data_IF_216345319138
#
_entry.id   IF_216345319138
#
_cell.length_a   1.000
_cell.length_b   1.000
_cell.length_c   1.000
_cell.angle_alpha   90.00
_cell.angle_beta   90.00
_cell.angle_gamma   90.00
#
_symmetry.space_group_name_H-M   'P 1'
#
loop_
_entity.id
_entity.type
_entity.pdbx_description
1 polymer ?
#
# COMPACT_ATOMS: atom_id res chain seq x y z
N UNK A 1 9.78 0.28 -39.13
CA UNK A 1 9.91 1.01 -37.96
C UNK A 1 11.16 1.22 -37.61
N UNK A 2 11.58 1.91 -37.25
CA UNK A 2 13.33 2.21 -37.01
C UNK A 2 13.10 1.17 -35.35
N UNK A 3 14.48 0.49 -35.19
CA UNK A 3 14.59 -0.40 -33.75
C UNK A 3 14.81 0.87 -33.04
N UNK A 4 13.92 1.16 -31.43
CA UNK A 4 14.35 1.82 -30.65
C UNK A 4 15.78 2.24 -30.63
N UNK A 5 16.74 2.55 -30.06
CA UNK A 5 17.88 2.73 -29.85
C UNK A 5 18.15 2.99 -28.41
N UNK A 6 19.40 1.80 -27.53
CA UNK A 6 19.06 1.77 -26.16
C UNK A 6 19.12 3.53 -25.08
N UNK A 7 17.99 3.04 -24.54
CA UNK A 7 18.62 4.15 -23.60
C UNK A 7 19.72 4.64 -22.76
N UNK A 8 20.22 5.52 -22.01
CA UNK A 8 20.95 6.16 -21.42
C UNK A 8 21.93 5.34 -20.14
N UNK A 9 20.85 4.46 -19.52
CA UNK A 9 21.30 3.31 -18.78
C UNK A 9 21.18 2.12 -19.20
N UNK A 10 20.97 1.67 -20.33
CA UNK A 10 20.99 0.52 -20.52
C UNK A 10 21.70 -0.74 -20.22
N UNK A 11 22.31 -0.84 -19.50
CA UNK A 11 23.05 -1.70 -18.68
C UNK A 11 22.32 -2.22 -17.81
N UNK A 12 22.42 -1.24 -16.92
CA UNK A 12 21.66 -1.39 -15.64
C UNK A 12 19.95 -1.77 -15.89
N UNK A 13 19.27 -1.43 -16.34
CA UNK A 13 17.76 -1.87 -17.05
C UNK A 13 18.11 -3.01 -17.56
N UNK A 14 19.03 -3.59 -18.14
CA UNK A 14 19.44 -4.96 -18.43
C UNK A 14 19.62 -6.19 -17.38
N UNK A 15 20.35 -5.18 -16.42
CA UNK A 15 20.07 -6.34 -15.18
C UNK A 15 19.16 -6.89 -14.34
N UNK A 16 18.44 -5.68 -14.16
CA UNK A 16 16.97 -5.57 -13.61
C UNK A 16 15.94 -6.57 -14.21
N UNK A 17 16.40 -6.18 -15.64
CA UNK A 17 15.16 -7.26 -16.52
C UNK A 17 15.61 -8.93 -16.23
N UNK A 18 17.22 -9.15 -16.43
CA UNK A 18 17.80 -10.26 -16.61
C UNK A 18 17.43 -11.26 -15.09
N UNK A 19 17.48 -10.30 -14.02
CA UNK A 19 17.29 -11.13 -13.05
C UNK A 19 15.61 -11.31 -12.78
N UNK A 20 14.81 -10.29 -12.93
CA UNK A 20 13.35 -10.21 -13.03
C UNK A 20 12.59 -11.81 -13.84
N UNK A 21 13.42 -12.20 -15.24
CA UNK A 21 13.03 -12.90 -15.76
C UNK A 21 14.31 -14.48 -15.29
N UNK A 22 14.76 -14.50 -14.00
CA UNK A 22 15.31 -15.49 -13.87
C UNK A 22 15.96 -16.03 -14.47
N UNK A 23 16.76 -15.49 -15.23
CA UNK A 23 17.48 -16.28 -15.91
C UNK A 23 17.23 -17.23 -17.74
N UNK A 24 16.18 -16.75 -17.70
CA UNK A 24 15.52 -16.60 -19.42
C UNK A 24 16.25 -16.11 -20.30
N UNK A 25 16.37 -16.46 -21.33
CA UNK A 25 16.94 -15.83 -22.12
C UNK A 25 16.14 -14.93 -22.74
N UNK A 26 16.46 -13.56 -23.02
CA UNK A 26 15.25 -12.52 -23.86
C UNK A 26 15.96 -12.58 -25.58
N UNK A 27 14.83 -12.65 -26.08
CA UNK A 27 14.91 -13.01 -27.69
C UNK A 27 14.57 -11.54 -27.95
N UNK A 28 15.54 -11.42 -29.96
CA UNK A 28 15.15 -9.67 -29.70
C UNK A 28 13.83 -9.41 -30.21
N UNK A 29 12.87 -9.82 -30.63
CA UNK A 29 11.49 -8.82 -30.57
C UNK A 29 11.58 -8.40 -28.58
N UNK A 30 11.13 -9.41 -28.08
CA UNK A 30 11.52 -8.98 -26.35
C UNK A 30 12.21 -8.14 -25.96
N UNK A 31 13.51 -8.39 -26.33
CA UNK A 31 14.14 -6.91 -25.63
C UNK A 31 13.97 -5.66 -26.62
N UNK A 32 13.59 -5.83 -27.61
CA UNK A 32 12.99 -4.91 -28.59
C UNK A 32 11.61 -4.01 -27.96
N UNK A 33 10.75 -4.58 -27.19
CA UNK A 33 8.93 -4.32 -26.77
C UNK A 33 9.72 -3.93 -25.16
N UNK A 34 10.57 -4.15 -24.22
CA UNK A 34 11.22 -3.82 -23.12
C UNK A 34 12.17 -2.37 -23.09
N UNK A 35 12.55 -2.34 -24.62
CA UNK A 35 13.16 -1.48 -24.90
C UNK A 35 12.51 -0.05 -25.12
N UNK A 36 11.20 -0.45 -25.89
CA UNK A 36 10.10 0.66 -25.91
C UNK A 36 9.59 1.08 -24.82
N UNK A 37 9.50 0.17 -23.94
CA UNK A 37 8.41 0.42 -22.73
C UNK A 37 9.86 1.27 -22.24
N UNK A 38 11.10 0.95 -21.69
CA UNK A 38 11.69 1.85 -20.78
C UNK A 38 11.77 3.12 -21.49
N UNK A 39 12.03 3.30 -22.58
CA UNK A 39 12.58 4.77 -23.37
C UNK A 39 11.07 5.58 -22.79
N UNK A 40 9.82 5.12 -22.99
CA UNK A 40 8.68 5.56 -22.53
C UNK A 40 7.96 6.37 -21.17
N UNK A 41 8.31 5.19 -20.19
CA UNK A 41 7.51 5.20 -19.25
C UNK A 41 8.87 5.45 -17.84
N UNK A 42 10.10 5.09 -18.44
CA UNK A 42 11.53 5.11 -17.35
C UNK A 42 11.65 7.00 -17.20
N UNK A 43 11.96 7.38 -18.64
CA UNK A 43 12.10 9.11 -18.29
C UNK A 43 10.94 10.03 -17.16
N UNK A 44 10.10 9.82 -16.99
CA UNK A 44 9.53 10.12 -16.03
C UNK A 44 10.14 10.07 -13.95
N UNK A 45 10.27 8.73 -13.88
CA UNK A 45 10.92 8.63 -13.06
C UNK A 45 12.59 8.93 -12.55
N UNK A 46 13.12 9.37 -14.03
CA UNK A 46 14.22 9.79 -14.20
C UNK A 46 14.35 11.33 -14.20
N UNK A 47 13.13 12.05 -13.48
CA UNK A 47 13.03 13.59 -13.39
C UNK A 47 13.48 13.86 -12.58
N UNK A 48 13.04 15.74 -12.12
CA UNK A 48 13.63 15.81 -10.62
C UNK A 48 12.25 16.05 -9.50
N UNK A 49 11.12 15.40 -10.00
CA UNK A 49 10.18 15.01 -9.51
C UNK A 49 10.63 13.67 -8.02
N UNK A 50 10.04 13.74 -7.13
CA UNK A 50 9.87 12.67 -6.40
C UNK A 50 8.67 11.18 -6.59
N UNK A 51 9.14 10.57 -7.48
CA UNK A 51 8.54 9.32 -7.89
C UNK A 51 7.81 8.05 -6.75
N UNK A 52 6.19 8.32 -6.47
CA UNK A 52 5.60 7.39 -5.93
C UNK A 52 4.71 6.01 -6.69
N UNK A 53 5.57 5.01 -6.42
CA UNK A 53 5.06 3.48 -7.34
C UNK A 53 4.02 2.95 -6.34
N UNK A 54 2.59 3.25 -6.37
CA UNK A 54 1.35 3.12 -5.94
C UNK A 54 1.41 1.24 -6.05
N UNK A 55 1.18 0.59 -4.97
CA UNK A 55 1.10 -0.61 -5.28
C UNK A 55 0.00 -1.55 -4.73
N UNK A 56 -1.33 -2.57 -4.83
CA UNK A 56 -2.43 -2.96 -4.38
C UNK A 56 -3.14 -3.40 -5.27
N UNK A 57 -4.38 -4.24 -5.00
CA UNK A 57 -5.02 -4.71 -5.77
C UNK A 57 -5.87 -3.93 -6.64
N UNK A 58 -5.57 -4.04 -8.09
CA UNK A 58 -5.72 -3.42 -9.74
C UNK A 58 -7.01 -4.23 -9.43
N UNK A 59 -8.12 -4.58 -9.31
CA UNK A 59 -9.76 -5.15 -8.98
C UNK A 59 -10.21 -3.88 -8.42
N UNK A 60 -11.67 -4.13 -9.03
CA UNK A 60 -12.52 -3.41 -7.92
C UNK A 60 -12.99 -3.99 -7.13
N UNK A 61 -13.01 -3.15 -5.75
CA UNK A 61 -13.27 -1.97 -5.58
C UNK A 61 -12.29 -1.64 -5.14
N UNK A 62 -10.70 -2.46 -4.38
CA UNK A 62 -9.80 -2.31 -4.42
C UNK A 62 -9.06 -0.87 -5.17
N UNK A 63 -8.99 -0.46 -6.73
CA UNK A 63 -8.86 0.26 -7.56
C UNK A 63 -8.83 1.87 -6.88
N UNK A 64 -9.94 1.96 -6.45
CA UNK A 64 -10.61 3.22 -5.96
C UNK A 64 -9.83 3.59 -4.90
N UNK A 65 -8.78 2.88 -3.95
CA UNK A 65 -8.24 3.22 -2.77
C UNK A 65 -6.87 3.49 -2.96
N UNK A 66 -6.15 2.64 -4.16
CA UNK A 66 -5.30 3.30 -4.91
C UNK A 66 -5.46 5.04 -5.64
N UNK A 67 -6.69 4.95 -6.37
CA UNK A 67 -7.32 6.37 -6.40
C UNK A 67 -7.06 7.36 -6.06
N UNK A 68 -7.09 7.32 -4.37
CA UNK A 68 -7.32 8.14 -3.39
C UNK A 68 -5.80 8.23 -3.37
N UNK A 69 -4.87 7.37 -3.13
CA UNK A 69 -3.46 7.22 -2.33
C UNK A 69 -3.08 8.17 -3.50
N UNK A 70 -2.98 7.93 -5.13
CA UNK A 70 -2.56 8.48 -6.35
C UNK A 70 -3.26 10.61 -6.23
N UNK A 71 -4.03 10.61 -5.57
CA UNK A 71 -5.20 11.92 -5.95
C UNK A 71 -4.34 12.60 -4.53
N UNK A 72 -4.41 11.84 -3.69
CA UNK A 72 -3.58 12.78 -2.20
C UNK A 72 -2.16 13.47 -2.46
N UNK A 73 -1.55 12.11 -2.87
CA UNK A 73 0.08 12.26 -3.25
C UNK A 73 0.51 13.16 -4.47
N UNK A 74 -0.51 13.25 -5.38
CA UNK A 74 -0.54 14.55 -6.57
C UNK A 74 -0.85 15.91 -6.39
N UNK A 75 -1.59 16.06 -5.61
CA UNK A 75 -1.73 17.48 -4.33
C UNK A 75 -0.41 17.58 -4.13
N UNK A 76 0.82 17.01 -3.69
CA UNK A 76 2.03 17.81 -3.63
C UNK A 76 2.85 18.61 -4.69
N UNK A 77 3.42 19.33 -4.47
CA UNK A 77 4.65 20.30 -5.55
C UNK A 77 5.44 19.18 -6.22
N UNK A 78 6.01 18.65 -6.89
CA UNK A 78 6.92 18.19 -7.66
C UNK A 78 7.11 16.40 -7.22
N UNK A 79 5.61 16.35 -6.75
CA UNK A 79 5.54 14.00 -6.57
C UNK A 79 4.99 13.85 -8.47
N UNK A 80 5.41 12.61 -8.34
CA UNK A 80 5.07 11.77 -9.58
C UNK A 80 4.31 10.23 -8.86
N UNK A 81 3.26 10.73 -8.29
CA UNK A 81 2.23 9.44 -8.43
C UNK A 81 2.22 8.19 -9.17
N UNK A 82 1.96 6.89 -9.49
CA UNK A 82 1.34 6.55 -10.51
C UNK A 82 1.28 5.04 -9.98
N UNK A 83 0.70 4.31 -10.90
CA UNK A 83 -0.04 2.81 -10.62
C UNK A 83 0.10 2.24 -11.99
N UNK A 84 1.24 1.11 -11.80
CA UNK A 84 1.45 0.21 -12.98
C UNK A 84 0.37 -0.38 -13.96
N UNK A 85 -0.50 -0.25 -13.34
CA UNK A 85 -1.74 -0.60 -14.17
C UNK A 85 -2.18 -0.08 -15.13
N UNK A 86 -2.13 1.54 -15.08
CA UNK A 86 -1.93 2.87 -15.95
C UNK A 86 -0.90 3.12 -16.92
N UNK A 87 0.19 2.41 -17.14
CA UNK A 87 1.38 2.65 -17.88
C UNK A 87 1.08 0.98 -18.65
N UNK A 88 1.74 1.05 -20.20
CA UNK A 88 1.89 0.85 -21.31
C UNK A 88 2.54 -0.89 -20.89
N UNK A 89 1.46 -1.85 -21.37
CA UNK A 89 1.95 -3.16 -21.03
C UNK A 89 2.82 -3.83 -22.00
N UNK A 90 3.88 -4.54 -21.47
CA UNK A 90 4.77 -5.28 -21.89
C UNK A 90 4.00 -6.44 -23.02
N UNK A 91 3.70 -6.06 -24.15
CA UNK A 91 3.22 -7.26 -25.09
C UNK A 91 4.05 -8.52 -25.09
N UNK A 92 4.64 -9.28 -24.15
CA UNK A 92 5.53 -10.93 -24.39
C UNK A 92 4.83 -12.09 -23.65
N UNK A 93 4.16 -12.50 -24.73
CA UNK A 93 3.66 -14.08 -24.63
C UNK A 93 4.09 -14.85 -23.43
N UNK A 94 4.88 -15.37 -23.46
CA UNK A 94 5.97 -15.80 -22.75
C UNK A 94 7.07 -15.57 -21.49
N UNK A 95 7.05 -14.75 -20.98
CA UNK A 95 7.53 -13.85 -20.29
C UNK A 95 6.44 -13.32 -18.84
N UNK A 96 6.91 -13.53 -17.88
CA UNK A 96 6.12 -12.79 -16.85
C UNK A 96 6.14 -11.12 -17.11
N UNK A 97 5.29 -10.77 -17.95
CA UNK A 97 5.38 -9.09 -17.65
C UNK A 97 5.56 -8.28 -16.75
N UNK A 98 4.74 -8.60 -15.93
CA UNK A 98 4.46 -8.01 -14.35
C UNK A 98 5.95 -8.29 -14.08
N UNK A 99 6.62 -9.31 -13.53
CA UNK A 99 7.63 -9.30 -12.85
C UNK A 99 8.82 -8.42 -13.17
N UNK A 100 8.82 -7.93 -14.83
CA UNK A 100 9.43 -7.27 -15.78
C UNK A 100 9.21 -5.93 -15.53
N UNK A 101 7.39 -5.70 -15.13
CA UNK A 101 7.34 -4.08 -15.00
C UNK A 101 7.61 -3.68 -13.88
N UNK A 102 7.35 -4.47 -12.50
CA UNK A 102 6.98 -4.31 -11.00
C UNK A 102 9.19 -4.20 -11.09
N UNK A 103 9.64 -4.70 -11.29
CA UNK A 103 11.37 -4.81 -10.59
C UNK A 103 11.78 -3.15 -11.44
N UNK A 104 11.50 -3.34 -12.90
CA UNK A 104 12.14 -1.75 -13.58
C UNK A 104 11.57 -0.67 -12.58
N UNK A 105 9.85 -0.58 -12.23
CA UNK A 105 9.12 0.70 -11.72
C UNK A 105 9.72 0.55 -10.56
N UNK A 106 9.53 -0.87 -9.69
CA UNK A 106 10.41 -0.40 -8.12
C UNK A 106 11.97 -0.31 -8.39
N UNK A 107 12.48 -0.59 -9.04
CA UNK A 107 14.17 -0.61 -9.08
C UNK A 107 14.33 1.27 -9.20
N UNK A 108 13.55 1.89 -10.29
CA UNK A 108 13.93 3.27 -10.56
C UNK A 108 12.59 4.37 -9.97
N UNK A 109 12.22 3.89 -8.97
CA UNK A 109 10.66 5.03 -7.99
C UNK A 109 11.76 5.55 -7.16
N UNK A 110 11.81 6.63 -6.56
CA UNK A 110 11.94 6.84 -5.22
C UNK A 110 11.05 6.13 -3.96
N UNK A 111 10.34 6.10 -3.94
CA UNK A 111 9.38 5.43 -3.17
C UNK A 111 8.54 4.43 -3.52
N UNK A 112 8.11 3.64 -2.49
CA UNK A 112 6.99 2.24 -3.11
C UNK A 112 6.02 2.42 -2.02
N UNK A 113 4.64 2.40 -2.19
CA UNK A 113 3.52 3.08 -1.25
C UNK A 113 2.71 1.60 -1.47
N UNK A 114 2.80 0.69 -0.91
CA UNK A 114 1.80 -0.54 -0.97
C UNK A 114 0.83 -0.55 0.02
N UNK A 115 -0.21 -0.15 -0.54
CA UNK A 115 -1.87 -0.60 0.06
C UNK A 115 -2.64 -1.85 -0.29
N UNK A 116 -2.68 -2.00 1.51
CA UNK A 116 -3.02 -3.60 1.34
C UNK A 116 -4.82 -3.82 2.22
N UNK A 117 -5.82 -4.87 1.70
CA UNK A 117 -7.33 -4.47 2.01
C UNK A 117 -7.53 -6.24 2.00
N UNK A 118 -6.44 -6.89 1.73
CA UNK A 118 -6.65 -8.47 1.85
C UNK A 118 -5.46 -9.32 1.96
N UNK A 119 -5.61 -10.64 1.77
CA UNK A 119 -4.31 -11.39 1.71
C UNK A 119 -4.53 -12.00 0.19
N UNK A 120 -5.42 -12.00 -0.43
CA UNK A 120 -5.67 -12.72 -2.03
C UNK A 120 -5.58 -11.49 -2.81
N UNK A 121 -4.79 -12.08 -3.74
CA UNK A 121 -4.36 -11.78 -5.13
C UNK A 121 -3.03 -11.52 -5.58
N UNK A 122 -2.69 -10.50 -6.24
CA UNK A 122 -1.77 -10.24 -7.14
C UNK A 122 -0.67 -9.14 -6.26
N UNK A 123 -1.12 -8.59 -5.17
CA UNK A 123 -0.94 -8.09 -4.16
C UNK A 123 0.37 -8.83 -3.04
N UNK A 124 -0.28 -9.81 -2.85
CA UNK A 124 0.04 -11.01 -1.68
C UNK A 124 1.68 -11.24 -2.24
N UNK A 125 1.54 -11.88 -3.45
CA UNK A 125 3.24 -11.68 -4.23
C UNK A 125 4.36 -10.46 -3.83
N UNK A 126 3.27 -9.05 -4.21
CA UNK A 126 4.32 -7.93 -4.14
C UNK A 126 4.45 -7.33 -2.82
N UNK A 127 4.08 -7.45 -1.81
CA UNK A 127 4.23 -7.03 -0.50
C UNK A 127 5.72 -8.39 -0.49
N UNK A 128 5.63 -9.56 -0.53
CA UNK A 128 6.81 -10.46 -0.47
C UNK A 128 8.26 -9.82 -1.49
N UNK A 129 7.79 -8.75 -2.28
CA UNK A 129 9.07 -8.38 -3.09
C UNK A 129 9.74 -6.77 -2.77
N UNK A 130 8.73 -6.43 -2.07
CA UNK A 130 9.24 -5.13 -1.53
C UNK A 130 9.80 -5.16 0.15
N UNK A 131 9.54 -6.13 0.79
CA UNK A 131 9.89 -6.63 2.24
C UNK A 131 11.41 -6.93 2.44
N UNK A 132 12.01 -6.98 1.35
CA UNK A 132 13.23 -7.42 1.42
C UNK A 132 14.38 -6.06 0.81
N UNK A 133 15.32 -6.08 1.20
CA UNK A 133 16.41 -5.59 0.03
C UNK A 133 16.67 -6.14 -1.76
N UNK A 134 16.66 -4.90 -2.58
CA UNK A 134 16.83 -3.54 -2.52
C UNK A 134 15.54 -2.45 -1.76
N UNK A 135 14.30 -3.30 -1.82
CA UNK A 135 13.68 -1.99 -1.98
C UNK A 135 12.55 -1.59 -1.00
N UNK A 136 12.87 -2.00 0.42
CA UNK A 136 12.82 -2.06 1.91
C UNK A 136 12.67 -0.99 1.94
N UNK A 137 13.98 -0.42 1.96
CA UNK A 137 14.33 1.20 2.60
C UNK A 137 13.72 2.03 1.87
N UNK A 138 13.11 1.98 0.67
CA UNK A 138 12.10 2.74 0.09
C UNK A 138 10.38 2.54 -0.12
N UNK A 139 10.04 1.72 0.79
CA UNK A 139 8.93 0.82 0.31
C UNK A 139 7.90 1.55 1.67
N UNK A 140 6.93 2.16 1.58
CA UNK A 140 5.96 2.04 3.03
C UNK A 140 4.72 1.36 2.53
N UNK A 141 4.20 1.10 3.59
CA UNK A 141 2.62 0.12 3.85
C UNK A 141 1.93 0.76 4.51
N UNK A 142 0.32 0.38 3.76
CA UNK A 142 -1.01 0.99 4.61
C UNK A 142 -1.89 -0.44 4.32
N UNK A 143 -1.87 -1.26 5.62
CA UNK A 143 -2.79 -2.70 5.79
C UNK A 143 -3.93 -1.66 6.17
N UNK A 144 -5.17 -2.22 5.47
CA UNK A 144 -6.74 -1.81 5.90
C UNK A 144 -6.54 -2.64 7.02
N UNK A 145 -7.39 -1.80 7.86
CA UNK A 145 -7.58 -3.06 9.22
C UNK A 145 -6.69 -3.60 10.25
N UNK A 146 -5.39 -3.35 10.20
CA UNK A 146 -4.20 -3.99 10.73
C UNK A 146 -3.96 -3.29 12.33
N UNK A 147 -3.55 -4.14 13.06
CA UNK A 147 -3.21 -3.57 14.11
C UNK A 147 -2.41 -5.02 15.19
N UNK A 148 -1.29 -4.93 15.64
CA UNK A 148 -0.32 -5.89 16.43
C UNK A 148 -0.95 -6.19 17.47
N UNK A 149 -1.92 -7.06 17.56
CA UNK A 149 -2.41 -7.99 18.33
C UNK A 149 -1.26 -8.78 19.21
N UNK A 150 -0.80 -7.71 19.93
CA UNK A 150 -0.07 -8.37 21.65
C UNK A 150 -1.04 -8.63 22.55
N UNK A 151 -1.51 -10.05 22.24
CA UNK A 151 -2.55 -10.71 23.00
C UNK A 151 -3.60 -10.24 24.74
N UNK A 152 -2.55 -9.36 25.16
CA UNK A 152 -3.38 -8.65 26.52
C UNK A 152 -3.96 -7.09 26.38
N UNK A 153 -3.56 -6.34 25.85
CA UNK A 153 -3.68 -5.16 25.58
C UNK A 153 -4.28 -4.02 24.36
N UNK A 154 -5.68 -3.81 24.65
CA UNK A 154 -5.96 -2.25 24.07
C UNK A 154 -5.21 -1.43 23.92
N UNK A 155 -4.18 -1.27 23.33
CA UNK A 155 -2.95 -0.27 23.38
C UNK A 155 -3.36 0.77 22.79
N UNK A 156 -4.33 1.10 22.12
CA UNK A 156 -4.62 1.99 21.54
C UNK A 156 -6.19 1.92 20.74
N UNK A 157 -7.05 3.27 20.60
CA UNK A 157 -8.45 3.21 19.99
C UNK A 157 -8.43 2.33 18.62
N UNK A 158 -7.29 2.01 17.72
CA UNK A 158 -7.26 1.31 16.31
C UNK A 158 -7.41 -0.25 16.72
N UNK A 159 -6.62 -0.59 18.04
CA UNK A 159 -7.14 -1.90 18.32
C UNK A 159 -8.46 -2.22 18.88
N UNK A 160 -8.91 -1.29 19.12
CA UNK A 160 -10.74 -1.24 19.50
C UNK A 160 -11.50 -1.70 18.64
N UNK A 161 -11.36 -0.31 17.35
CA UNK A 161 -12.15 -0.44 16.38
C UNK A 161 -11.88 -1.85 15.83
N UNK A 162 -10.66 -2.45 15.40
CA UNK A 162 -10.78 -3.59 14.69
C UNK A 162 -11.33 -4.73 15.16
N UNK A 163 -10.91 -5.05 16.52
CA UNK A 163 -11.52 -6.23 17.84
C UNK A 163 -13.43 -5.66 17.20
N UNK A 164 -13.88 -4.49 17.52
CA UNK A 164 -15.27 -4.49 17.40
C UNK A 164 -15.66 -4.56 15.73
N UNK A 165 -14.72 -4.39 14.75
CA UNK A 165 -15.27 -4.80 13.74
C UNK A 165 -15.14 -6.76 13.54
N UNK A 166 -14.22 -6.81 14.29
CA UNK A 166 -14.08 -8.51 14.36
C UNK A 166 -15.47 -8.97 14.95
N UNK A 167 -15.92 -8.40 16.25
CA UNK A 167 -17.35 -8.99 16.66
C UNK A 167 -18.19 -8.73 16.17
N UNK A 168 -18.54 -7.59 14.88
CA UNK A 168 -19.72 -6.87 14.14
C UNK A 168 -19.93 -7.93 13.44
N UNK A 169 -18.72 -8.11 12.18
CA UNK A 169 -19.00 -9.06 11.61
C UNK A 169 -18.62 -10.69 11.25
N UNK A 170 -19.14 -11.01 12.89
CA UNK A 170 -18.68 -12.45 13.47
C UNK A 170 -20.29 -13.22 12.81
N UNK A 171 -20.64 -13.70 11.71
CA UNK A 171 -21.47 -14.63 11.36
C UNK A 171 -22.50 -15.40 12.55
N UNK A 172 -21.64 -15.87 13.91
CA UNK A 172 -22.30 -16.44 14.73
C UNK A 172 -23.14 -16.01 16.07
N UNK A 173 -22.49 -14.59 16.02
CA UNK A 173 -23.54 -13.42 17.17
C UNK A 173 -25.11 -12.75 16.33
N UNK A 174 -25.79 -12.95 16.91
CA UNK A 174 -26.56 -11.87 17.02
C UNK A 174 -26.46 -10.19 17.26
N UNK A 175 -27.77 -9.28 16.85
CA UNK A 175 -27.29 -7.83 16.91
C UNK A 175 -27.18 -7.83 18.19
N UNK A 176 -28.02 -8.19 19.05
CA UNK A 176 -27.99 -8.14 20.77
C UNK A 176 -26.99 -8.29 21.11
N UNK A 177 -26.21 -9.50 20.65
CA UNK A 177 -25.00 -9.91 21.37
C UNK A 177 -23.66 -9.51 20.48
N UNK A 178 -24.05 -8.77 19.14
CA UNK A 178 -22.58 -7.97 18.94
C UNK A 178 -22.94 -6.33 19.79
N UNK A 179 -24.45 -6.16 19.76
CA UNK A 179 -24.06 -4.58 20.77
C UNK A 179 -23.45 -4.85 21.91
N UNK A 180 -23.87 -6.05 23.21
CA UNK A 180 -23.36 -6.10 24.54
C UNK A 180 -21.82 -6.69 24.23
N UNK A 181 -21.25 -7.16 23.44
CA UNK A 181 -19.87 -7.13 23.23
C UNK A 181 -19.14 -6.10 22.70
N UNK A 182 -19.45 -5.15 21.75
CA UNK A 182 -19.35 -3.87 21.24
C UNK A 182 -18.90 -3.04 22.61
N UNK A 183 -20.14 -2.95 23.06
CA UNK A 183 -20.03 -1.69 24.33
C UNK A 183 -19.17 -2.52 26.03
N UNK A 184 -19.07 -3.74 26.18
CA UNK A 184 -18.22 -4.05 26.76
C UNK A 184 -16.67 -4.18 26.53
N UNK A 185 -16.17 -3.99 24.86
CA UNK A 185 -15.01 -3.67 24.28
C UNK A 185 -14.91 -2.53 24.58
N UNK A 186 -15.71 -1.38 24.46
CA UNK A 186 -15.38 0.10 24.56
C UNK A 186 -15.09 0.23 26.31
N UNK A 187 -15.91 -0.18 27.04
CA UNK A 187 -15.99 -0.24 28.50
C UNK A 187 -14.89 -0.05 28.92
N UNK A 188 -14.34 -1.41 28.57
CA UNK A 188 -12.60 -1.82 29.30
C UNK A 188 -12.05 -0.75 28.29
N UNK A 189 -11.85 -0.58 27.16
CA UNK A 189 -10.18 0.45 27.00
C UNK A 189 -10.76 1.29 27.56
N UNK A 190 -11.70 2.43 27.57
CA UNK A 190 -12.16 3.50 28.63
C UNK A 190 -11.43 3.55 30.15
N UNK A 191 -11.99 2.67 31.12
CA UNK A 191 -11.21 1.48 31.92
C UNK A 191 -10.15 1.69 31.75
N UNK A 192 -9.35 0.95 30.99
CA UNK A 192 -7.71 1.42 30.59
C UNK A 192 -7.38 2.72 30.51
N UNK A 193 -8.04 3.90 30.67
CA UNK A 193 -7.65 5.21 30.42
C UNK A 193 -7.45 5.61 28.49
N UNK A 194 -7.92 4.46 27.67
CA UNK A 194 -8.21 4.90 26.31
C UNK A 194 -9.48 6.24 26.22
N UNK A 195 -9.19 7.11 25.31
CA UNK A 195 -10.36 7.82 24.82
C UNK A 195 -10.72 7.51 23.42
N UNK A 196 -11.58 7.38 23.45
CA UNK A 196 -12.56 6.48 22.67
C UNK A 196 -13.65 6.75 22.72
N UNK A 197 -14.89 6.83 22.06
CA UNK A 197 -16.14 7.19 21.76
C UNK A 197 -16.82 6.35 21.67
N UNK A 198 -17.90 5.26 22.15
CA UNK A 198 -18.87 4.34 21.49
C UNK A 198 -19.11 4.53 20.13
N UNK A 199 -19.93 5.91 19.78
CA UNK A 199 -20.82 6.24 18.60
C UNK A 199 -19.15 6.20 17.66
N UNK A 200 -18.57 7.04 17.44
CA UNK A 200 -17.17 6.85 16.80
C UNK A 200 -16.69 5.28 16.35
N UNK A 201 -16.98 4.05 17.45
CA UNK A 201 -17.30 2.45 17.29
C UNK A 201 -18.28 2.31 16.20
N UNK A 202 -19.46 2.34 16.45
CA UNK A 202 -20.90 2.36 16.02
C UNK A 202 -20.61 3.07 14.61
N UNK A 203 -20.24 4.16 13.87
CA UNK A 203 -20.29 4.83 13.15
C UNK A 203 -19.60 4.36 12.09
N UNK A 204 -18.18 3.27 12.66
CA UNK A 204 -17.23 2.91 11.29
C UNK A 204 -17.67 1.62 11.47
N UNK A 205 -18.90 0.87 12.21
CA UNK A 205 -19.32 -0.75 11.80
C UNK A 205 -20.50 -0.16 10.88
N UNK A 206 -21.22 0.85 11.13
CA UNK A 206 -22.14 1.31 10.08
C UNK A 206 -21.81 1.41 8.73
N UNK A 207 -21.07 2.25 8.35
CA UNK A 207 -20.59 2.58 7.22
C UNK A 207 -20.07 1.30 6.51
N UNK A 208 -19.12 0.74 7.68
CA UNK A 208 -18.94 -0.66 6.93
C UNK A 208 -19.98 -1.97 6.42
N UNK A 209 -21.22 -1.74 6.97
CA UNK A 209 -22.66 -2.36 6.81
C UNK A 209 -22.99 -1.73 5.89
N UNK A 210 -23.23 -0.38 5.45
CA UNK A 210 -23.98 -0.11 4.78
C UNK A 210 -23.35 -0.62 3.15
N UNK A 211 -21.97 -0.09 3.23
CA UNK A 211 -20.87 -0.37 2.29
C UNK A 211 -20.69 -1.87 1.62
N UNK A 212 -21.42 -2.58 2.28
CA UNK A 212 -21.20 -4.58 2.49
C UNK A 212 -19.33 -4.65 2.10
N UNK A 213 -19.00 -3.92 3.10
CA UNK A 213 -17.24 -4.31 3.04
C UNK A 213 -16.68 -5.10 4.69
N UNK A 214 -16.48 -5.75 4.34
CA UNK A 214 -15.78 -7.05 5.17
C UNK A 214 -14.35 -6.21 5.24
N UNK A 215 -14.32 -6.68 6.88
CA UNK A 215 -13.30 -6.23 7.79
C UNK A 215 -11.79 -6.61 6.66
N UNK A 216 -10.83 -6.17 6.74
CA UNK A 216 -9.84 -6.61 5.99
C UNK A 216 -8.72 -8.11 7.13
N UNK A 217 -8.53 -9.09 5.97
CA UNK A 217 -8.21 -9.90 6.67
C UNK A 217 -6.29 -10.77 5.97
N UNK A 218 -6.04 -11.14 6.90
CA UNK A 218 -3.97 -11.13 6.81
C UNK A 218 -3.70 -12.80 7.30
N UNK A 219 -3.30 -13.27 6.31
CA UNK A 219 -2.32 -14.19 7.13
C UNK A 219 -1.74 -13.86 8.10
N UNK A 220 -0.89 -14.84 8.87
CA UNK A 220 0.39 -15.16 9.89
C UNK A 220 1.24 -14.35 9.45
N UNK A 221 1.44 -14.81 8.07
CA UNK A 221 2.90 -14.31 7.55
C UNK A 221 2.88 -12.88 6.46
N UNK A 222 1.65 -12.66 6.23
CA UNK A 222 1.10 -11.05 6.34
C UNK A 222 1.65 -10.16 7.25
N UNK A 223 0.90 -10.72 8.45
CA UNK A 223 0.79 -9.83 9.55
C UNK A 223 2.20 -9.85 10.21
N UNK A 224 3.46 -10.76 10.00
CA UNK A 224 4.77 -10.57 10.64
C UNK A 224 5.36 -9.33 9.28
N UNK A 225 5.12 -9.75 8.46
CA UNK A 225 5.68 -8.24 7.25
C UNK A 225 5.29 -7.62 7.66
N UNK A 226 3.61 -6.38 7.70
CA UNK A 226 3.74 -5.55 7.84
C UNK A 226 4.17 -5.15 9.68
N UNK A 227 4.23 -6.22 10.69
CA UNK A 227 5.51 -6.15 11.87
C UNK A 227 6.72 -5.51 11.68
N UNK A 228 7.41 -5.92 10.69
CA UNK A 228 8.82 -5.57 10.21
C UNK A 228 8.73 -4.09 9.28
N UNK A 229 7.49 -3.39 8.74
CA UNK A 229 7.65 -2.15 8.43
C UNK A 229 7.55 -1.34 9.65
N UNK A 230 6.59 -1.99 10.22
CA UNK A 230 5.92 -0.87 11.72
C UNK A 230 7.20 -0.55 12.70
N UNK A 231 8.12 -1.41 12.81
CA UNK A 231 9.06 -1.51 13.90
C UNK A 231 10.39 -0.91 13.10
N UNK A 232 10.17 -0.36 11.45
CA UNK A 232 10.60 0.73 11.07
C UNK A 232 10.10 2.08 10.66
N UNK A 233 9.34 2.37 11.36
CA UNK A 233 8.33 3.76 11.34
C UNK A 233 7.88 3.62 9.75
N UNK A 234 7.19 2.45 8.85
CA UNK A 234 7.11 2.56 7.43
C UNK A 234 5.73 1.56 7.58
N UNK A 235 4.90 1.54 8.69
CA UNK A 235 3.23 0.76 8.19
C UNK A 235 2.32 2.09 8.90
N UNK A 236 1.64 2.31 8.09
CA UNK A 236 0.54 2.88 8.55
C UNK A 236 -0.96 2.37 8.36
N UNK A 237 -1.27 1.69 9.51
CA UNK A 237 -2.70 1.18 9.50
C UNK A 237 -3.50 1.78 9.25
N UNK A 238 -4.69 1.78 8.51
CA UNK A 238 -6.31 2.24 8.22
C UNK A 238 -7.40 1.61 8.15
N UNK A 239 -8.13 2.76 8.61
CA UNK A 239 -9.90 1.87 9.27
C UNK A 239 -10.60 2.61 7.83
N UNK A 240 -10.45 3.72 7.67
CA UNK A 240 -11.82 4.29 7.24
C UNK A 240 -10.75 5.77 5.88
N UNK A 241 -11.79 5.83 4.52
CA UNK A 241 -11.07 6.63 3.71
C UNK A 241 -10.34 7.81 4.37
N UNK A 242 -11.18 7.97 4.97
CA UNK A 242 -9.98 9.94 5.73
C UNK A 242 -8.83 9.10 6.74
N UNK A 243 -8.94 8.37 7.24
CA UNK A 243 -7.39 8.37 7.43
C UNK A 243 -6.53 7.42 6.77
N UNK A 244 -7.11 7.06 6.20
CA UNK A 244 -5.75 6.69 4.60
C UNK A 244 -5.48 7.75 3.96
N UNK A 245 -6.37 9.12 4.14
CA UNK A 245 -6.03 10.40 3.50
C UNK A 245 -4.97 10.79 4.45
N UNK A 246 -5.33 10.79 5.72
CA UNK A 246 -4.35 11.67 6.95
C UNK A 246 -2.67 10.78 6.29
N UNK A 247 -3.04 9.55 7.01
CA UNK A 247 -1.68 8.80 6.82
C UNK A 247 -0.97 9.11 6.00
N UNK A 248 -1.13 9.05 4.57
CA UNK A 248 -0.22 9.75 3.63
C UNK A 248 0.76 10.68 3.91
N UNK A 249 -0.04 11.75 4.45
CA UNK A 249 1.04 12.79 5.24
C UNK A 249 2.46 12.39 5.65
N UNK A 250 2.34 10.91 5.56
CA UNK A 250 3.47 10.68 6.50
C UNK A 250 4.74 10.26 6.06
N UNK A 251 4.02 10.05 4.27
CA UNK A 251 5.10 9.29 3.51
C UNK A 251 6.29 10.78 3.46
N UNK A 252 7.51 10.25 3.23
CA UNK A 252 8.60 11.91 2.78
C UNK A 252 7.89 12.56 1.94
N UNK A 253 7.95 13.70 1.63
CA UNK A 253 7.13 14.59 0.99
C UNK A 253 9.01 15.10 -0.12
N UNK A 254 8.60 15.31 -1.68
CA UNK A 254 9.41 16.40 -2.15
C UNK A 254 10.24 17.40 -1.78
N UNK A 255 9.00 18.31 -1.22
CA UNK A 255 8.51 19.62 -0.85
C UNK A 255 8.99 19.62 0.97
N UNK A 256 9.78 20.01 1.99
CA UNK A 256 9.74 20.52 2.62
C UNK A 256 8.58 20.97 3.93
N UNK A 257 7.67 20.39 4.36
CA UNK A 257 6.37 21.04 5.20
C UNK A 257 6.68 22.26 5.47
N UNK A 258 5.83 23.51 4.55
CA UNK A 258 6.49 24.89 5.50
C UNK A 258 6.25 24.93 6.97
N UNK A 259 7.49 25.13 7.45
CA UNK A 259 7.96 25.09 8.89
C UNK A 259 6.84 26.00 9.98
N UNK A 260 5.53 27.05 9.53
CA UNK A 260 4.64 27.25 9.97
C UNK A 260 3.47 26.38 10.44
N UNK A 261 3.62 25.05 9.69
CA UNK A 261 2.48 24.00 10.35
C UNK A 261 3.33 22.98 11.47
N UNK A 262 4.55 23.38 11.75
CA UNK A 262 5.09 22.47 12.68
C UNK A 262 5.18 23.40 13.95
N UNK A 263 4.12 24.34 14.10
CA UNK A 263 4.18 25.45 15.26
C UNK A 263 3.09 24.99 15.68
N UNK A 264 2.13 24.40 15.88
CA UNK A 264 0.87 24.78 16.98
C UNK A 264 1.02 23.57 18.29
N UNK A 265 2.39 23.17 18.14
CA UNK A 265 2.42 22.55 19.93
C UNK A 265 3.50 23.14 20.63
N UNK A 266 3.54 24.79 20.68
CA UNK A 266 4.13 25.39 21.56
C UNK A 266 3.94 26.38 22.54
#
# INVERSE_FOLDING_TARGET
>A
MTDPSPPPEAGDIMTVVHEAVGGIELEPAEKREIWRFAQRELPYLWSQRTSYFILGSYRDPYLRRLRIVQNELAKQLGAYPFIMGDLLELPTDRLNTFDIMFSLLATYSDYIVGVFEKESGGEAPELGEIDDPPYFDKSYVFPRDYAWVTDENLDSPQHVIQAALEIAFTDDLSADEVQANVESLVDRAQESGLDIDEQEVWDVIDDRADEDEEPATYSWVHLNKFRKFELHERCFPWTTEDELRTEIDELPSPTPRPGWEEREDQ
#
